data_IF_684620050678
#
_entry.id   IF_684620050678
#
_cell.length_a   1.000
_cell.length_b   1.000
_cell.length_c   1.000
_cell.angle_alpha   90.00
_cell.angle_beta   90.00
_cell.angle_gamma   90.00
#
_symmetry.space_group_name_H-M   'P 1'
#
loop_
_entity.id
_entity.type
_entity.pdbx_description
1 polymer ?
#
# COMPACT_ATOMS: atom_id res chain seq x y z
N UNK A 1 16.52 -44.93 7.26
CA UNK A 1 15.68 -44.00 7.11
C UNK A 1 16.01 -42.94 8.37
N UNK A 2 16.86 -41.97 8.59
CA UNK A 2 17.30 -41.60 9.56
C UNK A 2 15.95 -41.35 10.99
N UNK A 3 15.97 -41.69 11.83
CA UNK A 3 15.26 -41.88 12.78
C UNK A 3 15.25 -40.65 14.15
N UNK A 4 14.88 -39.66 13.43
CA UNK A 4 14.66 -37.93 14.47
C UNK A 4 14.04 -38.14 15.27
N UNK A 5 13.17 -38.96 15.65
CA UNK A 5 12.93 -39.32 17.71
C UNK A 5 14.07 -39.02 18.54
N UNK A 6 15.02 -40.19 17.87
CA UNK A 6 16.20 -40.53 18.57
C UNK A 6 17.45 -39.56 19.16
N UNK A 7 16.87 -38.29 18.27
CA UNK A 7 17.92 -37.23 17.74
C UNK A 7 17.83 -36.01 19.18
N UNK A 8 18.70 -35.75 19.70
CA UNK A 8 18.39 -34.56 20.80
C UNK A 8 18.77 -33.53 19.51
N UNK A 9 18.08 -31.96 20.19
CA UNK A 9 17.50 -31.10 19.30
C UNK A 9 18.83 -30.43 18.69
N UNK A 10 20.37 -30.32 19.67
CA UNK A 10 20.99 -30.54 19.19
C UNK A 10 21.83 -31.23 17.84
N UNK A 11 21.78 -32.34 17.53
CA UNK A 11 21.85 -33.34 16.75
C UNK A 11 21.09 -32.74 15.58
N UNK A 12 19.98 -32.28 15.69
CA UNK A 12 19.00 -32.72 14.82
C UNK A 12 19.61 -31.39 13.65
N UNK A 13 19.70 -30.35 14.43
CA UNK A 13 20.30 -28.75 13.72
C UNK A 13 21.37 -29.09 13.54
N UNK A 14 22.60 -29.72 13.93
CA UNK A 14 23.63 -30.33 13.33
C UNK A 14 23.34 -30.95 12.38
N UNK A 15 22.65 -32.14 11.97
CA UNK A 15 21.66 -32.86 10.83
C UNK A 15 21.03 -31.66 9.79
N UNK A 16 20.94 -30.97 10.04
CA UNK A 16 19.87 -30.10 9.05
C UNK A 16 21.29 -28.60 8.68
N UNK A 17 22.20 -28.46 9.38
CA UNK A 17 23.40 -27.50 9.33
C UNK A 17 23.85 -28.45 7.90
N UNK A 18 24.30 -29.61 8.07
CA UNK A 18 24.73 -30.22 7.32
C UNK A 18 24.21 -30.85 6.10
N UNK A 19 23.29 -30.10 5.62
CA UNK A 19 22.27 -30.35 4.71
C UNK A 19 21.83 -31.73 4.30
N UNK A 20 21.45 -32.05 5.41
CA UNK A 20 20.90 -33.74 5.55
C UNK A 20 18.99 -33.55 4.91
N UNK A 21 18.95 -34.54 4.28
CA UNK A 21 17.80 -34.40 3.67
C UNK A 21 16.33 -34.54 4.69
N UNK A 22 15.61 -34.19 4.46
CA UNK A 22 14.44 -33.77 5.27
C UNK A 22 13.15 -33.83 4.90
N UNK A 23 13.07 -33.94 3.80
CA UNK A 23 11.99 -34.59 2.92
C UNK A 23 10.91 -35.81 3.54
N UNK A 24 9.79 -35.32 3.57
CA UNK A 24 8.71 -36.09 4.93
C UNK A 24 8.72 -35.67 6.31
N UNK A 25 9.52 -35.41 7.14
CA UNK A 25 9.47 -35.12 8.30
C UNK A 25 8.20 -33.98 8.53
N UNK A 26 7.18 -34.47 9.26
CA UNK A 26 6.64 -33.81 10.30
C UNK A 26 6.75 -33.91 11.11
N UNK A 27 7.61 -31.97 11.63
CA UNK A 27 7.70 -31.97 13.03
C UNK A 27 6.84 -32.23 14.49
N UNK A 28 7.18 -32.85 15.04
CA UNK A 28 6.58 -32.85 16.43
C UNK A 28 7.16 -31.36 17.16
N UNK A 29 7.93 -30.92 16.99
CA UNK A 29 8.39 -29.60 17.25
C UNK A 29 8.86 -28.80 16.12
N UNK A 30 8.68 -27.54 15.41
CA UNK A 30 9.06 -26.99 14.68
C UNK A 30 10.36 -26.25 14.97
N UNK A 31 11.77 -26.29 14.29
CA UNK A 31 12.93 -25.74 14.75
C UNK A 31 12.66 -23.81 14.91
N UNK A 32 12.52 -23.53 15.28
CA UNK A 32 12.54 -22.31 16.09
C UNK A 32 13.98 -21.20 15.68
N UNK A 33 13.41 -19.58 14.91
CA UNK A 33 13.98 -18.75 15.13
C UNK A 33 15.06 -18.46 16.33
N UNK A 34 16.42 -18.39 16.72
CA UNK A 34 16.82 -17.99 17.59
C UNK A 34 16.85 -16.18 17.68
N UNK A 35 16.44 -15.48 16.86
CA UNK A 35 16.08 -14.16 17.34
C UNK A 35 14.77 -13.77 17.87
N UNK A 36 13.69 -14.52 16.18
CA UNK A 36 12.38 -14.01 17.22
C UNK A 36 11.11 -15.49 17.90
N UNK A 37 12.27 -16.49 18.18
CA UNK A 37 11.39 -17.29 18.67
C UNK A 37 10.31 -17.98 17.83
N UNK A 38 9.96 -17.67 16.59
CA UNK A 38 8.86 -18.62 15.49
C UNK A 38 9.50 -19.27 15.07
N UNK A 39 8.36 -20.65 14.72
CA UNK A 39 8.37 -21.79 13.94
C UNK A 39 8.82 -21.87 12.92
N UNK A 40 9.87 -21.65 12.33
CA UNK A 40 9.78 -21.21 10.49
C UNK A 40 11.04 -21.73 10.19
N UNK A 41 10.84 -22.15 8.74
CA UNK A 41 12.45 -22.31 8.20
C UNK A 41 13.61 -21.39 8.56
N UNK A 42 14.67 -21.56 9.33
CA UNK A 42 15.99 -21.66 9.21
C UNK A 42 16.77 -21.81 8.24
N UNK A 43 17.42 -21.27 8.50
CA UNK A 43 18.81 -21.58 7.03
C UNK A 43 20.06 -22.04 8.24
N UNK A 44 20.85 -22.45 7.57
CA UNK A 44 22.09 -22.78 8.48
C UNK A 44 22.80 -21.55 9.65
N UNK A 45 22.48 -20.69 9.64
CA UNK A 45 22.98 -19.71 10.88
C UNK A 45 21.73 -19.80 11.35
N UNK A 46 20.75 -20.40 11.61
CA UNK A 46 19.68 -20.63 12.52
C UNK A 46 18.43 -19.22 12.13
N UNK A 47 18.61 -18.57 12.02
CA UNK A 47 17.80 -17.10 10.98
C UNK A 47 16.79 -17.50 10.16
N UNK A 48 15.49 -17.07 10.76
CA UNK A 48 14.00 -17.27 9.86
C UNK A 48 14.56 -16.02 8.37
N UNK A 49 13.92 -16.51 7.47
CA UNK A 49 13.78 -15.56 6.23
C UNK A 49 13.17 -14.39 6.88
N UNK A 50 12.02 -13.86 7.87
CA UNK A 50 11.80 -12.72 7.90
C UNK A 50 12.84 -12.35 8.65
N UNK A 51 13.26 -12.16 9.92
CA UNK A 51 14.45 -11.94 10.59
C UNK A 51 15.58 -11.85 9.96
N UNK A 52 16.14 -12.08 8.81
CA UNK A 52 17.28 -11.84 7.07
C UNK A 52 16.73 -10.78 6.37
N UNK A 53 15.60 -10.56 6.07
CA UNK A 53 14.67 -9.39 5.84
C UNK A 53 14.68 -8.13 7.12
N UNK A 54 14.73 -8.37 7.93
CA UNK A 54 14.78 -7.10 8.95
C UNK A 54 15.95 -7.28 9.08
N UNK A 55 16.87 -7.56 9.29
CA UNK A 55 18.32 -6.92 9.24
C UNK A 55 18.89 -6.45 8.14
N UNK A 56 18.87 -7.11 6.73
CA UNK A 56 19.43 -6.48 5.92
C UNK A 56 18.55 -5.16 5.23
N UNK A 57 17.17 -5.10 5.97
CA UNK A 57 16.20 -3.51 5.84
C UNK A 57 16.86 -2.41 6.49
N UNK A 58 17.68 -2.81 7.97
CA UNK A 58 18.57 -2.02 8.73
C UNK A 58 19.86 -2.07 8.03
N UNK A 59 20.30 -2.66 7.40
CA UNK A 59 21.71 -2.15 7.14
C UNK A 59 22.08 -2.40 5.72
N UNK A 60 20.84 -2.14 4.91
CA UNK A 60 21.17 -1.89 3.18
C UNK A 60 19.83 -0.58 3.06
N UNK A 61 20.08 0.46 3.13
CA UNK A 61 18.76 1.29 2.73
C UNK A 61 17.99 1.35 1.68
N UNK A 62 19.13 0.83 0.40
CA UNK A 62 18.43 0.44 -0.97
C UNK A 62 17.71 -0.46 -0.97
N UNK A 63 17.89 -1.79 -0.41
CA UNK A 63 17.25 -2.78 0.20
C UNK A 63 15.84 -2.13 0.78
N UNK A 64 15.59 -1.50 1.85
CA UNK A 64 14.59 -0.76 2.22
C UNK A 64 13.92 -0.20 1.45
N UNK A 65 14.42 0.90 0.91
CA UNK A 65 13.80 1.98 -0.29
C UNK A 65 13.45 0.74 -1.10
N UNK A 66 13.48 -0.10 -1.86
CA UNK A 66 12.83 -1.34 -3.02
C UNK A 66 11.58 -1.77 -2.25
N UNK A 67 12.29 -2.09 -1.17
CA UNK A 67 10.48 -3.10 -0.23
C UNK A 67 9.66 -2.27 -0.02
N UNK A 68 9.95 -0.85 -0.08
CA UNK A 68 8.78 0.31 0.39
C UNK A 68 8.38 0.47 -1.40
N UNK A 69 9.16 0.96 -1.71
CA UNK A 69 8.46 0.89 -3.68
C UNK A 69 7.76 -0.45 -4.21
N UNK A 70 8.02 -1.58 -3.56
CA UNK A 70 7.42 -2.45 -4.17
C UNK A 70 6.11 -2.57 -3.33
N UNK A 71 6.27 -2.30 -2.12
CA UNK A 71 4.69 -2.04 -1.46
C UNK A 71 3.77 -1.28 -1.65
N UNK A 72 4.04 -0.15 -2.48
CA UNK A 72 3.35 1.00 -2.84
C UNK A 72 3.04 0.98 -4.60
N UNK A 73 3.71 0.56 -4.85
CA UNK A 73 3.36 -0.15 -6.24
C UNK A 73 1.82 -0.92 -5.68
N UNK A 74 2.32 -2.23 -5.23
CA UNK A 74 1.30 -3.34 -4.56
C UNK A 74 -0.08 -2.39 -4.33
N UNK A 75 -0.36 -1.05 -3.10
CA UNK A 75 -1.26 -0.46 -3.08
C UNK A 75 -1.49 0.48 -3.81
N UNK A 76 -0.72 1.29 -5.06
CA UNK A 76 -1.62 2.17 -6.08
C UNK A 76 -2.25 0.76 -7.11
N UNK A 77 -1.79 -0.27 -7.36
CA UNK A 77 -2.64 -1.42 -7.99
C UNK A 77 -3.97 -1.77 -7.04
N UNK A 78 -3.82 -1.67 -5.74
CA UNK A 78 -5.14 -2.03 -5.36
C UNK A 78 -6.15 -0.74 -4.86
N UNK A 79 -5.46 0.41 -4.82
CA UNK A 79 -6.35 1.36 -5.25
C UNK A 79 -7.14 1.47 -6.42
N UNK A 80 -6.26 1.24 -7.44
CA UNK A 80 -7.17 1.68 -8.69
C UNK A 80 -8.01 0.25 -8.67
N UNK A 81 -7.84 -0.86 -8.58
CA UNK A 81 -8.71 -1.75 -8.71
C UNK A 81 -10.07 -1.32 -7.68
N UNK A 82 -9.91 -1.06 -6.82
CA UNK A 82 -11.47 -0.12 -5.65
C UNK A 82 -11.73 1.21 -6.77
N UNK A 83 -11.16 2.14 -7.21
CA UNK A 83 -11.77 3.66 -8.03
C UNK A 83 -12.60 2.84 -9.19
N UNK A 84 -11.57 1.64 -9.70
CA UNK A 84 -12.61 1.05 -11.22
C UNK A 84 -13.87 0.75 -10.69
N UNK A 85 -14.16 -0.11 -9.71
CA UNK A 85 -15.57 -0.57 -9.03
C UNK A 85 -15.91 0.78 -9.25
N UNK A 86 -15.86 1.68 -8.06
CA UNK A 86 -16.03 2.98 -7.71
C UNK A 86 -16.79 3.37 -9.20
N UNK A 87 -16.06 3.65 -10.33
CA UNK A 87 -16.36 4.25 -11.83
C UNK A 87 -17.18 3.93 -11.88
N UNK A 88 -17.17 2.06 -11.70
CA UNK A 88 -18.59 1.08 -12.63
C UNK A 88 -19.52 1.25 -12.11
N UNK A 89 -19.89 1.14 -10.75
CA UNK A 89 -20.81 1.89 -9.84
C UNK A 89 -21.72 2.98 -10.23
N UNK A 90 -20.87 4.25 -10.37
CA UNK A 90 -21.08 5.54 -10.70
C UNK A 90 -21.58 5.90 -11.74
N UNK A 91 -20.97 4.86 -12.81
CA UNK A 91 -22.08 4.77 -14.06
C UNK A 91 -23.49 3.90 -14.17
N UNK A 92 -23.39 2.97 -13.45
CA UNK A 92 -24.63 2.28 -13.07
C UNK A 92 -25.43 3.12 -12.69
N UNK A 93 -25.28 4.36 -11.64
CA UNK A 93 -25.92 4.58 -10.93
C UNK A 93 -25.77 6.26 -10.67
N UNK A 94 -26.02 6.90 -11.72
CA UNK A 94 -25.71 8.19 -11.91
C UNK A 94 -26.41 9.40 -10.97
N UNK A 95 -27.30 8.69 -10.79
CA UNK A 95 -28.47 9.62 -9.70
C UNK A 95 -28.27 9.83 -8.28
N UNK A 96 -27.55 8.38 -8.01
CA UNK A 96 -27.11 8.46 -6.73
C UNK A 96 -26.07 9.16 -6.51
N UNK A 97 -25.05 8.62 -7.67
CA UNK A 97 -23.51 9.54 -7.46
C UNK A 97 -24.01 10.95 -7.43
N UNK A 98 -24.45 11.77 -7.98
CA UNK A 98 -25.10 12.79 -7.70
C UNK A 98 -25.60 13.55 -6.86
N UNK A 99 -26.29 12.44 -6.18
CA UNK A 99 -27.00 13.13 -4.30
C UNK A 99 -25.67 13.29 -3.71
N UNK A 100 -24.35 11.78 -3.49
CA UNK A 100 -24.06 11.67 -2.32
C UNK A 100 -22.91 12.96 -2.80
N UNK A 101 -22.89 13.46 -4.18
CA UNK A 101 -21.42 14.63 -4.42
C UNK A 101 -22.06 16.09 -4.09
N UNK A 102 -23.31 15.90 -4.48
CA UNK A 102 -24.61 17.58 -3.66
C UNK A 102 -24.17 17.59 -2.35
N UNK A 103 -24.65 16.16 -1.43
CA UNK A 103 -24.69 16.41 -0.43
C UNK A 103 -23.34 16.64 0.27
N UNK A 104 -22.07 15.98 -0.55
CA UNK A 104 -20.84 16.20 -0.02
C UNK A 104 -20.58 17.80 0.11
N UNK A 105 -20.51 18.42 -1.35
CA UNK A 105 -20.89 19.93 -0.81
C UNK A 105 -21.49 20.64 0.01
N UNK A 106 -22.30 19.91 0.27
CA UNK A 106 -23.07 21.03 1.00
C UNK A 106 -22.36 20.71 2.36
N UNK A 107 -22.08 19.90 2.65
CA UNK A 107 -21.18 19.45 4.13
C UNK A 107 -19.83 20.37 4.15
N UNK A 108 -19.39 20.21 2.93
CA UNK A 108 -18.34 21.00 3.41
C UNK A 108 -18.19 22.18 2.59
N UNK A 109 -19.04 22.70 2.38
CA UNK A 109 -19.39 24.18 1.19
C UNK A 109 -18.64 25.24 2.00
N UNK A 110 -18.43 25.53 3.32
CA UNK A 110 -17.61 26.51 4.20
C UNK A 110 -16.28 26.07 4.19
N UNK A 111 -15.91 25.15 4.57
CA UNK A 111 -14.56 24.80 4.72
C UNK A 111 -13.69 24.97 3.50
N UNK A 112 -14.49 24.43 1.74
CA UNK A 112 -14.38 24.62 1.14
C UNK A 112 -13.75 25.97 0.22
N UNK A 113 -15.12 26.76 0.65
CA UNK A 113 -14.86 28.28 0.32
C UNK A 113 -13.79 29.66 1.36
N UNK A 114 -13.57 28.63 2.69
CA UNK A 114 -12.16 29.36 3.31
C UNK A 114 -11.20 28.74 3.06
N UNK A 115 -11.08 27.52 2.43
CA UNK A 115 -10.13 27.15 1.99
C UNK A 115 -9.68 27.74 0.37
N UNK A 116 -10.57 28.30 -0.15
CA UNK A 116 -10.29 28.89 -1.58
C UNK A 116 -9.74 30.19 -1.45
N UNK A 117 -10.52 30.95 -0.24
CA UNK A 117 -10.09 32.20 -0.09
C UNK A 117 -8.68 32.67 0.08
N UNK A 118 -8.18 31.68 1.30
CA UNK A 118 -7.11 31.49 1.84
C UNK A 118 -6.16 31.33 1.10
N UNK A 119 -6.33 30.20 -0.14
CA UNK A 119 -5.15 30.16 -1.32
C UNK A 119 -5.24 31.16 -2.35
N UNK A 120 -6.47 31.65 -2.76
CA UNK A 120 -6.11 33.37 -3.50
C UNK A 120 -5.52 34.55 -3.07
N UNK A 121 -5.45 34.12 -1.15
CA UNK A 121 -4.74 35.46 -1.18
C UNK A 121 -3.82 35.13 -0.46
N UNK A 122 -3.13 33.69 -0.43
CA UNK A 122 -1.24 33.18 -0.71
C UNK A 122 -0.69 32.83 -2.01
N UNK A 123 -1.80 32.93 -2.85
CA UNK A 123 -1.27 32.50 -4.06
C UNK A 123 -1.84 34.03 -5.26
N UNK A 124 -1.74 35.02 -5.19
CA UNK A 124 -1.93 36.20 -6.16
C UNK A 124 -1.91 35.91 -7.14
N UNK A 125 -0.58 35.20 -7.89
CA UNK A 125 -0.43 34.57 -9.23
C UNK A 125 -1.99 33.62 -9.96
N UNK A 126 -1.71 32.48 -9.29
CA UNK A 126 -3.16 31.79 -9.26
C UNK A 126 -4.39 32.67 -9.12
N UNK A 127 -4.88 33.96 -8.71
CA UNK A 127 -6.49 34.14 -8.79
C UNK A 127 -6.36 35.40 -9.91
N UNK A 128 -5.17 35.64 -10.91
CA UNK A 128 -5.56 36.39 -11.74
C UNK A 128 -5.69 35.18 -12.89
N UNK A 129 -5.24 34.04 -13.17
CA UNK A 129 -5.55 33.04 -13.99
C UNK A 129 -6.96 32.45 -13.53
N UNK A 130 -7.60 32.19 -12.36
CA UNK A 130 -8.66 31.90 -11.60
C UNK A 130 -9.81 32.76 -12.72
N UNK A 131 -9.67 34.32 -12.42
CA UNK A 131 -10.49 35.11 -12.69
C UNK A 131 -10.84 34.80 -14.66
N UNK A 132 -9.38 35.00 -15.34
CA UNK A 132 -9.26 34.85 -16.79
C UNK A 132 -9.77 33.58 -16.86
N UNK A 133 -10.18 32.21 -16.79
CA UNK A 133 -10.59 31.52 -16.63
C UNK A 133 -12.05 31.38 -16.43
N UNK A 134 -12.46 31.89 -15.50
CA UNK A 134 -14.50 32.27 -14.95
C UNK A 134 -14.50 33.45 -16.11
N UNK A 135 -14.08 34.36 -16.45
CA UNK A 135 -14.35 34.80 -17.77
C UNK A 135 -14.11 34.45 -18.76
N UNK A 136 -13.54 33.39 -19.53
CA UNK A 136 -13.56 32.93 -20.64
C UNK A 136 -14.80 31.47 -20.59
N UNK A 137 -14.96 31.18 -19.40
CA UNK A 137 -16.39 29.82 -19.15
C UNK A 137 -17.61 31.01 -19.52
N UNK A 138 -17.54 31.91 -19.14
CA UNK A 138 -19.18 32.90 -19.11
C UNK A 138 -19.27 32.96 -20.28
N UNK A 139 -18.10 33.60 -21.36
CA UNK A 139 -18.14 34.20 -22.74
C UNK A 139 -18.64 32.26 -23.28
N UNK A 140 -18.14 31.52 -23.43
CA UNK A 140 -18.43 30.11 -24.08
C UNK A 140 -20.02 29.61 -23.64
N UNK A 141 -20.37 30.22 -22.37
CA UNK A 141 -21.25 29.56 -21.87
C UNK A 141 -22.89 30.56 -22.83
N UNK A 142 -22.07 32.20 -23.23
CA UNK A 142 -22.94 33.36 -23.53
C UNK A 142 -23.00 32.38 -25.38
N UNK A 143 -21.95 32.42 -25.69
CA UNK A 143 -21.88 32.08 -27.41
C UNK A 143 -22.57 30.77 -27.63
N UNK A 144 -23.02 29.69 -26.44
CA UNK A 144 -23.71 28.44 -26.85
C UNK A 144 -25.11 28.68 -26.38
N UNK A 145 -25.98 29.97 -25.60
CA UNK A 145 -26.78 30.01 -25.82
C UNK A 145 -27.64 30.81 -26.76
N UNK A 146 -26.60 31.35 -27.53
CA UNK A 146 -27.12 31.90 -28.71
C UNK A 146 -27.27 31.33 -29.79
N UNK A 147 -26.77 29.94 -29.85
CA UNK A 147 -26.78 29.16 -30.76
C UNK A 147 -28.06 28.39 -30.98
#
# INVERSE_FOLDING_TARGET
MVDFDAMTDAQFIEHCRNGGDTTGVIYKRPPRCDWCGSTVRVDRTATCRNCRVRMRRREDPEFAQHLRDVTNARNARNREKVNRKARQWARKHPAKTRAIARNWYFLHREESAAYHKKYMAEHPEKKALYLENQRRKRQESKEKTDE
#
